data_IF_829963906201
#
_entry.id   IF_829963906201
#
_cell.length_a   1.000
_cell.length_b   1.000
_cell.length_c   1.000
_cell.angle_alpha   90.00
_cell.angle_beta   90.00
_cell.angle_gamma   90.00
#
_symmetry.space_group_name_H-M   'P 1'
#
loop_
_entity.id
_entity.type
_entity.pdbx_description
1 polymer ?
#
# COMPACT_ATOMS: atom_id res chain seq x y z
N UNK A 1 -9.88 -13.76 1.27
CA UNK A 1 -9.54 -12.78 0.39
C UNK A 1 -7.64 -13.65 -0.71
N UNK A 2 -7.33 -13.98 -0.15
CA UNK A 2 -6.49 -15.15 -1.07
C UNK A 2 -7.02 -15.85 -2.07
N UNK A 3 -7.89 -16.92 -1.51
CA UNK A 3 -9.10 -17.96 -2.23
C UNK A 3 -9.78 -17.04 -3.42
N UNK A 4 -10.36 -15.82 -2.83
CA UNK A 4 -11.02 -15.53 -4.53
C UNK A 4 -10.20 -14.28 -5.39
N UNK A 5 -9.19 -14.15 -4.71
CA UNK A 5 -7.97 -13.13 -5.23
C UNK A 5 -7.36 -14.04 -6.38
N UNK A 6 -7.24 -15.11 -6.03
CA UNK A 6 -6.15 -15.96 -6.50
C UNK A 6 -6.87 -16.66 -7.57
N UNK A 7 -8.20 -17.28 -7.84
CA UNK A 7 -9.17 -17.91 -8.51
C UNK A 7 -9.17 -16.42 -9.33
N UNK A 8 -9.89 -15.70 -8.83
CA UNK A 8 -10.49 -14.84 -9.78
C UNK A 8 -9.27 -14.22 -11.11
N UNK A 9 -7.79 -13.94 -10.46
CA UNK A 9 -6.51 -14.11 -11.49
C UNK A 9 -6.24 -14.71 -11.82
N UNK A 10 -6.60 -16.01 -11.55
CA UNK A 10 -6.27 -17.44 -12.39
C UNK A 10 -6.83 -17.48 -13.47
N UNK A 11 -8.47 -17.07 -13.01
CA UNK A 11 -9.78 -17.68 -14.24
C UNK A 11 -9.09 -16.24 -15.34
N UNK A 12 -8.76 -14.96 -15.34
CA UNK A 12 -7.83 -13.66 -16.06
C UNK A 12 -7.03 -14.35 -16.72
N UNK A 13 -5.92 -15.10 -16.01
CA UNK A 13 -4.81 -15.43 -16.69
C UNK A 13 -5.29 -16.86 -18.02
N UNK A 14 -5.68 -17.51 -17.60
CA UNK A 14 -6.58 -18.73 -18.34
C UNK A 14 -6.86 -18.14 -19.79
N UNK A 15 -7.48 -17.19 -19.52
CA UNK A 15 -8.50 -16.36 -20.67
C UNK A 15 -7.36 -15.48 -21.26
N UNK A 16 -5.75 -15.24 -20.85
CA UNK A 16 -4.80 -13.85 -21.06
C UNK A 16 -4.26 -14.32 -22.60
N UNK A 17 -4.08 -15.13 -23.08
CA UNK A 17 -3.76 -15.98 -24.03
C UNK A 17 -1.92 -15.77 -23.88
N UNK A 18 -1.53 -15.21 -22.68
CA UNK A 18 -0.09 -15.52 -22.39
C UNK A 18 0.40 -16.58 -22.22
N UNK A 19 2.13 -16.63 -22.10
CA UNK A 19 2.49 -18.17 -21.96
C UNK A 19 2.41 -19.16 -21.14
N UNK A 20 2.41 -19.97 -20.63
CA UNK A 20 1.89 -20.47 -19.35
C UNK A 20 3.28 -20.28 -18.28
N UNK A 21 4.84 -20.23 -18.46
CA UNK A 21 5.14 -19.39 -17.64
C UNK A 21 5.11 -18.44 -16.98
N UNK A 22 4.88 -17.30 -17.88
CA UNK A 22 4.13 -16.10 -17.38
C UNK A 22 2.98 -16.35 -16.45
N UNK A 23 2.10 -16.61 -17.01
CA UNK A 23 0.70 -17.51 -16.38
C UNK A 23 1.59 -17.53 -14.67
N UNK A 24 2.02 -18.65 -14.82
CA UNK A 24 2.31 -18.89 -13.49
C UNK A 24 3.32 -18.02 -12.50
N UNK A 25 4.47 -17.60 -13.19
CA UNK A 25 4.99 -16.31 -12.76
C UNK A 25 4.45 -14.94 -12.25
N UNK A 26 3.65 -14.75 -12.75
CA UNK A 26 2.37 -13.73 -12.86
C UNK A 26 1.52 -14.03 -11.34
N UNK A 27 0.89 -15.33 -11.87
CA UNK A 27 -0.21 -15.85 -10.69
C UNK A 27 0.65 -16.07 -9.06
N UNK A 28 1.70 -16.34 -9.32
CA UNK A 28 2.81 -16.65 -7.81
C UNK A 28 2.86 -15.47 -7.48
N UNK A 29 3.80 -14.01 -7.77
CA UNK A 29 3.80 -12.81 -8.17
C UNK A 29 2.80 -12.45 -7.38
N UNK A 30 1.37 -12.26 -7.71
CA UNK A 30 0.09 -11.92 -7.01
C UNK A 30 0.00 -12.35 -5.95
N UNK A 31 0.09 -13.71 -5.90
CA UNK A 31 0.00 -14.23 -4.19
C UNK A 31 0.30 -13.79 -3.42
N UNK A 32 1.65 -13.63 -3.79
CA UNK A 32 2.87 -12.86 -2.89
C UNK A 32 2.22 -11.65 -2.57
N UNK A 33 2.11 -10.62 -3.32
CA UNK A 33 2.21 -9.60 -3.13
C UNK A 33 0.88 -9.16 -1.97
N UNK A 34 -0.82 -9.82 -2.44
CA UNK A 34 -1.69 -10.21 -1.17
C UNK A 34 -1.42 -10.30 0.00
N UNK A 35 -0.36 -11.78 0.26
CA UNK A 35 -0.09 -12.41 1.36
C UNK A 35 0.89 -10.63 2.43
N UNK A 36 1.76 -10.39 1.38
CA UNK A 36 2.71 -8.83 1.89
C UNK A 36 1.67 -7.47 2.29
N UNK A 37 1.00 -7.91 1.28
CA UNK A 37 0.65 -6.30 1.82
C UNK A 37 -1.00 -6.68 2.87
N UNK A 38 -1.16 -7.64 3.01
CA UNK A 38 -2.16 -7.85 4.44
C UNK A 38 -1.33 -7.87 5.62
N UNK A 39 0.25 -8.50 5.40
CA UNK A 39 0.72 -8.39 6.56
C UNK A 39 1.76 -7.24 7.12
N UNK A 40 1.80 -6.34 5.87
CA UNK A 40 2.17 -4.63 6.46
C UNK A 40 1.15 -4.34 7.14
N UNK A 41 0.16 -4.02 6.67
CA UNK A 41 -1.15 -3.61 7.34
C UNK A 41 -1.43 -4.08 8.58
N UNK A 42 -1.23 -5.39 9.35
CA UNK A 42 -0.91 -5.72 10.61
C UNK A 42 -0.06 -4.82 11.04
N UNK A 43 1.79 -4.72 10.63
CA UNK A 43 2.48 -4.50 11.50
C UNK A 43 2.32 -3.14 11.47
N UNK A 44 2.36 -2.24 10.59
CA UNK A 44 1.73 -0.60 10.22
C UNK A 44 0.57 -0.62 12.05
N UNK A 45 0.01 -1.33 12.13
CA UNK A 45 -0.89 -1.23 13.38
C UNK A 45 0.14 -1.29 14.85
N UNK A 46 1.22 -2.41 14.72
CA UNK A 46 2.29 -2.17 15.57
C UNK A 46 2.72 -1.36 15.86
N UNK A 47 2.96 -0.55 14.77
CA UNK A 47 4.47 0.81 15.03
C UNK A 47 5.78 -0.03 14.74
N UNK A 48 5.54 -0.90 14.19
CA UNK A 48 7.10 -1.57 13.49
C UNK A 48 7.79 -1.20 12.68
N UNK A 49 7.77 -0.22 12.66
CA UNK A 49 7.81 0.44 10.98
C UNK A 49 9.73 0.25 10.42
N UNK A 50 10.84 -0.17 11.69
CA UNK A 50 11.73 -0.30 11.55
C UNK A 50 12.19 -1.78 10.83
N UNK A 51 11.06 -2.53 10.99
CA UNK A 51 11.23 -4.01 10.74
C UNK A 51 10.64 -3.82 9.41
N UNK A 52 9.61 -3.29 8.84
CA UNK A 52 9.18 -2.97 7.68
C UNK A 52 9.87 -2.69 6.70
N UNK A 53 10.68 -1.46 6.93
CA UNK A 53 11.72 -0.87 6.26
C UNK A 53 12.95 -1.66 5.57
N UNK A 54 13.24 -2.30 6.59
CA UNK A 54 14.22 -3.00 6.82
C UNK A 54 14.17 -4.55 5.93
N UNK A 55 12.95 -4.78 6.12
CA UNK A 55 12.55 -6.21 5.31
C UNK A 55 12.31 -6.12 3.95
N UNK A 56 11.42 -4.46 3.38
CA UNK A 56 11.53 -4.27 2.34
C UNK A 56 12.95 -3.47 1.63
N UNK A 57 13.83 -2.96 2.68
CA UNK A 57 15.30 -2.71 1.64
C UNK A 57 16.22 -3.89 1.34
N UNK A 58 16.05 -5.02 2.06
CA UNK A 58 16.46 -6.27 1.43
C UNK A 58 16.13 -7.27 0.13
N UNK A 59 14.76 -7.04 0.76
CA UNK A 59 13.73 -7.74 -0.29
C UNK A 59 14.28 -6.82 -1.96
N UNK A 60 14.30 -5.82 -1.77
CA UNK A 60 14.64 -5.29 -2.90
C UNK A 60 16.42 -5.36 -3.13
N UNK A 61 16.98 -5.20 -2.82
CA UNK A 61 18.37 -5.67 -2.56
C UNK A 61 18.68 -6.77 -3.54
N UNK A 62 17.72 -7.72 -2.67
CA UNK A 62 17.84 -9.29 -3.13
C UNK A 62 17.75 -9.33 -4.72
N UNK A 63 16.42 -8.66 -4.90
CA UNK A 63 16.08 -9.02 -6.02
C UNK A 63 16.31 -8.12 -7.12
N UNK A 64 16.95 -7.20 -6.86
CA UNK A 64 18.05 -5.97 -7.84
C UNK A 64 19.36 -6.89 -8.44
N UNK A 65 19.82 -7.55 -7.13
CA UNK A 65 20.84 -8.76 -7.24
C UNK A 65 20.50 -9.77 -8.19
N UNK A 66 19.92 -11.10 -7.91
CA UNK A 66 19.46 -11.72 -8.22
C UNK A 66 18.88 -11.57 -9.71
N UNK A 67 17.74 -10.38 -10.24
CA UNK A 67 17.87 -9.92 -11.48
C UNK A 67 18.85 -9.53 -12.26
N UNK A 68 20.43 -8.97 -12.10
CA UNK A 68 21.59 -8.69 -12.27
C UNK A 68 22.10 -10.10 -12.70
N UNK A 69 21.87 -10.74 -11.99
CA UNK A 69 22.84 -12.08 -11.59
C UNK A 69 22.00 -13.32 -12.74
N UNK A 70 20.25 -13.78 -13.10
CA UNK A 70 20.14 -13.72 -14.36
C UNK A 70 20.20 -13.34 -15.79
N UNK A 71 20.34 -12.03 -15.78
CA UNK A 71 20.52 -11.50 -17.07
C UNK A 71 21.75 -11.23 -17.47
N UNK A 72 23.36 -11.19 -16.37
CA UNK A 72 24.39 -11.16 -17.19
C UNK A 72 25.08 -12.17 -16.98
N UNK A 73 25.07 -13.36 -15.81
CA UNK A 73 25.41 -14.56 -15.41
C UNK A 73 25.09 -15.67 -16.56
N UNK A 74 23.44 -15.75 -16.08
CA UNK A 74 22.83 -17.05 -16.98
C UNK A 74 22.05 -16.50 -18.07
N UNK A 75 22.18 -15.14 -18.69
CA UNK A 75 21.64 -14.98 -19.84
C UNK A 75 20.10 -14.76 -20.13
N UNK A 76 19.46 -14.89 -18.93
CA UNK A 76 18.00 -15.70 -19.06
C UNK A 76 17.28 -13.86 -19.72
N UNK A 77 16.25 -13.99 -20.26
CA UNK A 77 15.89 -13.28 -20.54
C UNK A 77 15.15 -12.12 -19.96
N UNK A 78 14.95 -10.56 -20.67
CA UNK A 78 15.28 -9.81 -19.07
C UNK A 78 13.74 -9.80 -18.54
N UNK A 79 12.71 -10.20 -18.87
CA UNK A 79 11.17 -9.96 -18.17
C UNK A 79 11.39 -11.19 -17.36
N UNK A 80 11.34 -12.63 -17.78
CA UNK A 80 11.56 -13.34 -16.90
C UNK A 80 12.46 -13.42 -15.68
N UNK A 81 13.70 -12.76 -15.86
CA UNK A 81 14.84 -12.66 -15.18
C UNK A 81 13.65 -11.74 -14.04
N UNK A 82 13.87 -10.76 -14.61
CA UNK A 82 12.79 -9.76 -13.28
C UNK A 82 11.63 -9.92 -12.43
N UNK A 83 10.75 -11.14 -13.39
CA UNK A 83 9.57 -11.52 -12.50
C UNK A 83 9.89 -12.55 -11.64
N UNK A 84 11.01 -13.68 -11.81
CA UNK A 84 12.02 -14.09 -11.32
C UNK A 84 12.14 -13.47 -9.53
N UNK A 85 13.00 -12.92 -10.42
CA UNK A 85 14.13 -12.48 -8.95
C UNK A 85 13.17 -11.54 -8.50
N UNK A 86 12.17 -10.30 -8.82
CA UNK A 86 11.10 -9.35 -7.83
C UNK A 86 10.06 -10.60 -7.07
N UNK A 87 9.59 -12.04 -7.61
CA UNK A 87 8.92 -12.58 -6.90
C UNK A 87 9.56 -13.18 -5.82
N UNK A 88 10.89 -13.29 -5.64
CA UNK A 88 11.75 -13.93 -5.04
C UNK A 88 11.91 -12.96 -3.70
N UNK A 89 12.25 -11.88 -4.08
CA UNK A 89 12.62 -11.05 -3.14
C UNK A 89 11.16 -10.49 -1.98
N UNK A 90 9.66 -10.46 -2.97
CA UNK A 90 9.01 -10.69 -2.29
C UNK A 90 8.64 -11.30 -1.07
N UNK A 91 8.80 -12.54 -1.72
CA UNK A 91 8.96 -13.93 -1.01
C UNK A 91 9.52 -13.94 0.42
N UNK A 92 9.96 -13.01 0.22
CA UNK A 92 11.86 -12.99 1.37
C UNK A 92 10.94 -12.15 2.38
N UNK A 93 10.72 -10.99 1.51
CA UNK A 93 9.75 -9.80 2.59
C UNK A 93 8.18 -10.52 3.26
N UNK A 94 7.80 -11.54 2.78
CA UNK A 94 6.63 -12.25 2.76
C UNK A 94 6.74 -12.95 4.10
N UNK A 95 7.71 -13.74 4.29
CA UNK A 95 8.47 -15.15 5.22
C UNK A 95 8.87 -14.07 6.29
N UNK A 96 9.74 -13.11 6.07
CA UNK A 96 9.98 -12.25 7.06
C UNK A 96 8.89 -11.57 8.28
N UNK A 97 7.95 -10.53 7.44
CA UNK A 97 6.67 -10.49 7.65
C UNK A 97 5.94 -11.35 8.55
N UNK A 98 6.16 -12.55 8.40
CA UNK A 98 5.27 -13.98 8.89
C UNK A 98 5.34 -13.92 10.51
N UNK A 99 7.32 -14.40 10.45
CA UNK A 99 7.55 -14.36 11.38
C UNK A 99 7.93 -13.47 12.62
N UNK A 100 7.46 -12.18 11.93
CA UNK A 100 7.72 -10.72 12.82
C UNK A 100 5.82 -10.98 13.33
N UNK A 101 4.78 -10.90 12.88
CA UNK A 101 3.77 -11.60 13.18
C UNK A 101 3.65 -12.71 13.79
N UNK A 102 3.97 -13.35 13.81
CA UNK A 102 4.50 -15.10 14.81
C UNK A 102 4.84 -14.38 16.10
N UNK A 103 5.80 -13.58 16.51
CA UNK A 103 6.53 -13.29 16.96
C UNK A 103 5.79 -12.62 18.22
N UNK A 104 4.51 -11.39 17.71
CA UNK A 104 3.66 -10.58 18.11
C UNK A 104 2.88 -11.25 18.86
N UNK A 105 2.06 -12.46 17.74
CA UNK A 105 1.06 -12.96 18.57
C UNK A 105 1.27 -14.47 18.75
N UNK A 106 2.02 -15.36 19.29
CA UNK A 106 2.39 -16.47 19.16
C UNK A 106 1.44 -17.38 19.89
N UNK A 107 -0.46 -16.82 20.08
CA UNK A 107 -1.12 -17.34 20.52
C UNK A 107 -2.10 -17.15 19.61
N UNK A 108 -2.08 -17.38 18.33
CA UNK A 108 -3.22 -17.16 17.40
C UNK A 108 -4.35 -18.35 16.71
N UNK A 109 -4.82 -18.50 18.32
CA UNK A 109 -5.92 -19.48 18.70
C UNK A 109 -7.12 -18.75 18.08
N UNK A 110 -7.87 -18.15 16.87
CA UNK A 110 -9.19 -17.20 17.38
C UNK A 110 -10.01 -18.27 16.16
N UNK A 111 -11.31 -17.97 16.41
CA UNK A 111 -12.06 -17.95 14.86
C UNK A 111 -11.94 -16.89 13.65
N UNK A 112 -11.10 -17.64 12.89
CA UNK A 112 -10.72 -17.14 11.69
C UNK A 112 -11.35 -15.79 10.97
N UNK A 113 -12.77 -16.05 11.45
CA UNK A 113 -13.95 -15.81 10.59
C UNK A 113 -14.54 -14.32 11.22
N UNK A 114 -14.17 -13.87 12.68
CA UNK A 114 -14.44 -12.93 13.15
C UNK A 114 -14.22 -11.44 12.41
N UNK A 115 -13.73 -11.46 11.77
CA UNK A 115 -13.66 -10.03 11.21
C UNK A 115 -15.03 -9.94 10.31
N UNK A 116 -15.62 -10.91 10.17
CA UNK A 116 -17.11 -10.85 8.75
C UNK A 116 -17.81 -10.49 9.74
N UNK A 117 -18.26 -9.57 11.05
CA UNK A 117 -18.87 -9.99 11.92
C UNK A 117 -18.68 -8.02 11.49
N UNK A 118 -17.99 -7.27 11.81
CA UNK A 118 -17.51 -5.76 11.09
C UNK A 118 -18.24 -5.32 10.19
N UNK A 119 -18.51 -6.66 8.90
CA UNK A 119 -19.49 -6.00 7.61
C UNK A 119 -20.53 -6.17 8.28
N UNK A 120 -21.38 -6.24 9.14
CA UNK A 120 -22.51 -6.43 9.42
C UNK A 120 -22.61 -4.72 10.39
N UNK A 121 -21.63 -4.62 11.21
CA UNK A 121 -21.75 -2.96 11.84
C UNK A 121 -21.13 -2.17 10.96
N UNK A 122 -20.04 -2.18 10.29
CA UNK A 122 -19.71 -0.78 9.58
C UNK A 122 -19.66 -1.09 7.75
N UNK A 123 -20.33 -1.55 7.49
CA UNK A 123 -20.25 -1.76 5.87
C UNK A 123 -20.04 -0.30 4.97
N UNK A 124 -19.95 0.45 5.66
CA UNK A 124 -20.18 1.92 5.19
C UNK A 124 -18.27 1.87 4.75
N UNK A 125 -17.33 1.22 5.79
CA UNK A 125 -15.94 1.17 5.77
C UNK A 125 -15.61 0.30 4.77
N UNK A 126 -16.00 -0.58 4.37
CA UNK A 126 -15.77 -1.26 2.93
C UNK A 126 -15.87 -0.40 2.13
N UNK A 127 -17.29 -0.09 1.57
CA UNK A 127 -17.24 0.67 0.22
C UNK A 127 -16.26 1.84 0.11
N UNK A 128 -16.36 2.72 1.42
CA UNK A 128 -15.25 3.65 1.53
C UNK A 128 -13.84 3.32 0.82
N UNK A 129 -13.29 2.13 1.44
CA UNK A 129 -11.98 1.47 0.83
C UNK A 129 -12.21 1.01 -0.83
N UNK A 130 -12.99 0.34 -0.86
CA UNK A 130 -13.18 0.03 -2.22
C UNK A 130 -13.29 1.66 -3.38
N UNK A 131 -14.33 2.18 -3.31
CA UNK A 131 -13.92 3.05 -3.94
C UNK A 131 -12.84 4.43 -4.08
N UNK A 132 -12.25 4.49 -2.91
CA UNK A 132 -11.07 4.77 -2.55
C UNK A 132 -10.32 4.43 -3.62
N UNK A 133 -10.14 3.12 -3.40
CA UNK A 133 -8.92 2.00 -4.45
C UNK A 133 -8.96 2.23 -5.95
N UNK A 134 -10.59 2.34 -6.13
CA UNK A 134 -11.52 2.51 -7.47
C UNK A 134 -11.11 3.82 -7.81
N UNK A 135 -11.01 5.02 -7.40
CA UNK A 135 -10.52 6.29 -7.84
C UNK A 135 -9.16 6.57 -8.07
N UNK A 136 -8.37 5.80 -7.02
CA UNK A 136 -6.96 5.70 -7.30
C UNK A 136 -6.66 4.88 -8.65
N UNK A 137 -6.97 3.91 -8.81
CA UNK A 137 -6.59 2.63 -9.75
C UNK A 137 -7.27 2.46 -11.04
N UNK A 138 -8.59 2.65 -11.23
CA UNK A 138 -9.85 3.32 -11.72
C UNK A 138 -9.35 3.05 -13.35
N UNK A 139 -8.60 4.76 -12.75
CA UNK A 139 -8.51 5.24 -14.14
C UNK A 139 -7.11 4.76 -14.98
N UNK A 140 -6.19 3.91 -14.41
CA UNK A 140 -5.33 3.12 -15.30
C UNK A 140 -6.21 2.37 -16.29
N UNK A 141 -7.01 1.62 -15.43
CA UNK A 141 -7.61 0.23 -16.09
C UNK A 141 -8.53 0.91 -17.14
N UNK A 142 -8.83 2.22 -16.91
CA UNK A 142 -9.79 2.88 -18.31
C UNK A 142 -8.91 3.00 -19.19
N UNK A 143 -7.89 3.28 -19.32
CA UNK A 143 -6.47 3.69 -20.37
C UNK A 143 -6.10 2.83 -21.07
N UNK A 144 -5.74 1.25 -19.94
CA UNK A 144 -5.28 0.32 -20.56
C UNK A 144 -6.25 -0.28 -21.78
N UNK A 145 -7.89 -0.69 -21.48
CA UNK A 145 -8.83 -1.19 -22.41
C UNK A 145 -9.37 -0.18 -23.41
N UNK A 146 -9.50 0.53 -22.80
CA UNK A 146 -10.84 1.64 -23.66
C UNK A 146 -9.82 2.54 -24.12
N UNK A 147 -8.60 3.54 -23.86
CA UNK A 147 -8.09 4.10 -24.73
C UNK A 147 -7.45 3.92 -25.81
N UNK A 148 -7.60 5.00 -27.11
CA UNK A 148 -6.68 4.98 -28.57
C UNK A 148 -5.40 5.12 -28.12
N UNK A 149 -4.90 5.18 -26.53
CA UNK A 149 -3.46 5.10 -26.82
C UNK A 149 -3.10 4.34 -25.97
N UNK A 150 -4.04 3.01 -25.94
CA UNK A 150 -3.16 1.24 -25.49
C UNK A 150 -2.65 1.31 -26.17
N UNK A 151 -1.35 0.08 -26.20
CA UNK A 151 -0.81 -0.77 -26.28
C UNK A 151 -0.74 -2.06 -26.30
N UNK A 152 -0.98 -3.08 -26.61
CA UNK A 152 -1.20 -4.71 -26.56
C UNK A 152 0.36 -4.73 -26.28
N UNK A 153 0.85 -5.16 -24.82
CA UNK A 153 1.53 -5.93 -24.30
C UNK A 153 1.71 -7.49 -24.99
N UNK A 154 1.21 -8.02 -24.27
CA UNK A 154 1.16 -9.51 -24.68
C UNK A 154 -0.17 -9.81 -24.39
N UNK A 155 -1.20 -10.58 -24.99
CA UNK A 155 -2.55 -11.11 -24.96
C UNK A 155 -3.24 -10.24 -24.45
N UNK A 156 -4.14 -10.68 -23.23
CA UNK A 156 -5.27 -9.41 -22.80
C UNK A 156 -3.86 -8.41 -22.05
N UNK A 157 -3.21 -8.74 -22.08
CA UNK A 157 -2.03 -7.21 -21.05
C UNK A 157 -1.71 -6.11 -21.91
N UNK A 158 -2.69 -5.01 -22.11
CA UNK A 158 -2.67 -3.60 -21.97
C UNK A 158 -1.83 -2.83 -21.70
N UNK A 159 -1.52 -1.60 -21.58
CA UNK A 159 -0.39 -0.39 -21.37
C UNK A 159 -0.70 0.66 -21.77
N UNK A 160 -0.71 1.87 -21.15
CA UNK A 160 -0.68 3.46 -21.50
C UNK A 160 0.49 3.71 -21.61
N UNK A 161 1.58 3.66 -22.15
CA UNK A 161 3.10 4.31 -21.67
C UNK A 161 3.04 5.78 -21.93
N UNK A 162 2.34 6.55 -22.28
CA UNK A 162 1.63 8.43 -22.70
C UNK A 162 1.11 8.96 -21.75
N UNK A 163 0.65 7.48 -20.71
CA UNK A 163 -0.82 7.62 -19.61
C UNK A 163 0.02 7.17 -18.52
N UNK A 164 0.80 6.41 -18.80
CA UNK A 164 1.21 5.62 -17.37
C UNK A 164 2.51 6.16 -16.57
N UNK A 165 3.59 6.99 -17.60
CA UNK A 165 4.23 7.97 -16.94
C UNK A 165 4.11 8.93 -16.27
N UNK A 166 3.33 10.02 -16.47
CA UNK A 166 2.85 10.74 -16.04
C UNK A 166 2.49 10.57 -14.31
N UNK A 167 1.23 9.62 -14.55
CA UNK A 167 0.39 8.63 -14.22
C UNK A 167 1.63 8.41 -12.66
N UNK A 168 2.33 8.23 -12.90
CA UNK A 168 3.48 7.39 -11.69
C UNK A 168 4.07 8.91 -10.94
N UNK A 169 4.68 9.74 -11.50
CA UNK A 169 5.01 11.11 -11.18
C UNK A 169 3.70 11.80 -10.12
N UNK A 170 2.58 11.61 -10.82
CA UNK A 170 1.17 11.95 -10.09
C UNK A 170 1.08 11.37 -8.82
N UNK A 171 1.41 9.64 -8.45
CA UNK A 171 1.32 9.07 -7.52
C UNK A 171 2.55 8.99 -6.42
N UNK A 172 3.87 9.54 -7.03
CA UNK A 172 5.10 9.72 -6.10
C UNK A 172 4.56 11.11 -5.36
N UNK A 173 4.12 12.31 -6.20
CA UNK A 173 3.49 13.40 -5.45
C UNK A 173 2.23 13.25 -4.44
N UNK A 174 1.54 12.53 -4.72
CA UNK A 174 0.31 11.98 -3.63
C UNK A 174 1.17 10.94 -2.57
N UNK A 175 2.44 10.24 -2.56
CA UNK A 175 2.66 9.33 -1.77
C UNK A 175 3.76 10.47 -0.88
N UNK A 176 4.60 11.42 -1.36
CA UNK A 176 5.17 11.91 -0.27
C UNK A 176 3.99 12.87 0.70
N UNK A 177 2.88 13.18 0.26
CA UNK A 177 2.35 14.24 0.77
C UNK A 177 1.85 12.96 1.58
N UNK A 178 1.45 12.02 1.02
CA UNK A 178 0.71 10.85 2.87
C UNK A 178 1.74 10.80 3.64
N UNK A 179 3.31 10.57 3.11
CA UNK A 179 3.63 10.07 4.28
C UNK A 179 4.01 11.47 5.02
N UNK A 180 4.37 12.79 4.38
CA UNK A 180 4.51 13.75 5.49
C UNK A 180 2.79 14.27 6.39
N UNK A 181 2.07 13.72 5.61
CA UNK A 181 0.91 13.62 6.70
C UNK A 181 0.49 12.43 7.89
N UNK A 182 1.29 11.40 7.42
CA UNK A 182 0.61 10.45 8.42
C UNK A 182 2.07 10.83 9.60
N UNK A 183 3.36 10.95 9.10
CA UNK A 183 4.21 11.53 9.67
C UNK A 183 3.74 12.70 10.91
N UNK A 184 3.28 13.96 10.38
CA UNK A 184 2.40 14.55 11.09
C UNK A 184 1.66 14.11 11.93
N UNK A 185 0.67 13.56 11.41
CA UNK A 185 -0.34 13.06 12.61
C UNK A 185 0.34 12.23 13.69
N UNK A 186 1.61 11.48 13.06
CA UNK A 186 1.70 10.28 14.61
C UNK A 186 2.68 11.09 15.38
N UNK A 187 3.61 12.22 14.85
CA UNK A 187 4.75 12.89 15.94
C UNK A 187 3.35 14.00 16.91
N UNK A 188 3.00 14.76 16.06
CA UNK A 188 2.35 16.12 16.19
C UNK A 188 0.80 15.53 16.86
N UNK A 189 -0.20 15.10 16.23
CA UNK A 189 -1.56 15.14 16.79
C UNK A 189 -2.02 14.26 18.03
N UNK A 190 -1.14 12.48 17.45
CA UNK A 190 -1.41 11.63 18.44
C UNK A 190 -0.97 11.91 20.19
N UNK A 191 0.30 12.90 20.10
CA UNK A 191 0.38 12.88 21.42
C UNK A 191 -0.50 13.40 22.30
N UNK A 192 -1.09 14.18 21.86
CA UNK A 192 -2.02 15.60 22.18
C UNK A 192 -3.75 14.99 22.16
N UNK A 193 -3.93 13.99 20.96
CA UNK A 193 -4.81 13.15 21.41
C UNK A 193 -4.75 12.44 22.65
N UNK A 194 -3.68 11.44 22.67
CA UNK A 194 -3.39 10.69 23.87
C UNK A 194 -3.88 11.75 25.26
N UNK A 195 -3.17 12.53 25.07
CA UNK A 195 -2.94 13.52 26.88
C UNK A 195 -4.37 13.70 27.17
N UNK A 196 -5.20 14.39 26.01
CA UNK A 196 -6.98 14.27 25.87
C UNK A 196 -7.47 13.38 27.02
N UNK A 197 -7.48 12.00 26.13
CA UNK A 197 -8.22 10.93 26.52
C UNK A 197 -7.38 10.00 27.58
N UNK A 198 -7.02 10.65 27.93
CA UNK A 198 -6.01 9.82 29.64
C UNK A 198 -6.89 11.31 30.01
N UNK A 199 -6.37 12.19 30.36
CA UNK A 199 -7.40 12.95 30.94
C UNK A 199 -8.54 12.34 31.68
N UNK A 200 -9.81 12.23 30.48
CA UNK A 200 -10.98 11.42 30.56
C UNK A 200 -10.49 10.59 31.46
N UNK A 201 -10.14 9.61 30.74
CA UNK A 201 -10.16 8.14 31.76
C UNK A 201 -9.19 8.53 33.39
N UNK A 202 -8.93 9.00 33.17
CA UNK A 202 -7.98 9.24 34.45
C UNK A 202 -8.48 9.91 35.81
N UNK A 203 -9.47 10.75 35.27
CA UNK A 203 -10.11 11.62 36.32
C UNK A 203 -9.82 12.74 36.11
N UNK A 204 -8.95 14.05 35.50
CA UNK A 204 -8.82 14.67 35.25
C UNK A 204 -9.43 16.15 35.60
N UNK A 205 -9.31 17.31 36.15
CA UNK A 205 -10.28 18.31 36.34
C UNK A 205 -10.52 18.60 34.85
N UNK A 206 -11.99 19.86 35.54
CA UNK A 206 -12.54 19.59 33.57
C UNK A 206 -11.42 21.48 33.04
N UNK A 207 -10.90 22.20 33.89
CA UNK A 207 -10.14 22.88 33.41
C UNK A 207 -8.87 22.17 32.78
N UNK A 208 -8.02 21.20 32.85
CA UNK A 208 -7.40 19.97 32.04
C UNK A 208 -7.90 19.88 31.06
N UNK A 209 -8.64 19.44 31.00
CA UNK A 209 -9.47 18.89 29.99
C UNK A 209 -9.44 19.76 28.65
N UNK A 210 -10.40 20.80 28.99
CA UNK A 210 -10.34 22.09 28.25
C UNK A 210 -9.53 22.43 27.62
N UNK A 211 -8.12 22.57 28.39
CA UNK A 211 -6.99 23.24 28.00
C UNK A 211 -5.87 22.09 27.15
N UNK A 212 -6.14 20.71 26.92
CA UNK A 212 -6.22 19.72 26.36
C UNK A 212 -6.53 19.90 24.97
N UNK A 213 -7.78 19.77 25.24
CA UNK A 213 -8.93 20.08 23.90
C UNK A 213 -8.40 20.86 23.13
N UNK A 214 -7.90 22.08 23.82
CA UNK A 214 -7.44 23.54 22.77
C UNK A 214 -6.22 23.11 22.20
N UNK A 215 -5.21 22.51 23.10
CA UNK A 215 -4.08 22.06 22.30
C UNK A 215 -4.26 21.12 21.39
N UNK A 216 -5.31 19.99 21.32
CA UNK A 216 -5.57 19.44 20.42
C UNK A 216 -5.76 19.95 19.01
N UNK A 217 -6.62 20.64 19.10
CA UNK A 217 -7.64 21.38 17.82
C UNK A 217 -6.61 22.40 17.18
N UNK A 218 -5.96 22.99 18.33
CA UNK A 218 -5.01 23.55 17.63
C UNK A 218 -4.01 22.87 16.50
N UNK A 219 -3.72 22.22 17.00
CA UNK A 219 -2.56 20.80 16.17
C UNK A 219 -3.19 20.58 14.70
N UNK A 220 -4.41 20.38 15.25
CA UNK A 220 -5.40 19.96 14.10
C UNK A 220 -5.66 21.11 12.72
N UNK A 221 -6.16 21.99 13.01
CA UNK A 221 -5.76 22.82 12.57
C UNK A 221 -4.90 23.68 11.89
N UNK A 222 -3.52 24.21 12.51
CA UNK A 222 -2.53 24.07 12.08
C UNK A 222 -2.44 22.86 10.61
N UNK A 223 -2.50 21.84 10.90
CA UNK A 223 -2.09 21.00 9.96
C UNK A 223 -2.99 20.94 8.69
N UNK A 224 -4.46 20.86 8.89
CA UNK A 224 -5.39 21.65 7.72
C UNK A 224 -4.62 22.72 7.11
N UNK A 225 -4.71 24.23 7.76
CA UNK A 225 -4.25 24.90 7.15
C UNK A 225 -2.92 25.07 6.18
N UNK A 226 -1.59 24.37 7.04
CA UNK A 226 -0.70 24.24 6.35
C UNK A 226 -0.78 23.33 5.09
N UNK A 227 -1.63 21.97 4.95
CA UNK A 227 -1.97 21.31 3.67
C UNK A 227 -2.22 22.45 2.47
N UNK A 228 -3.46 23.49 3.26
CA UNK A 228 -3.70 23.83 1.90
C UNK A 228 -2.67 24.52 1.50
N UNK A 229 -1.78 25.64 2.26
CA UNK A 229 -0.74 26.31 1.57
C UNK A 229 0.02 25.46 0.79
N UNK A 230 0.44 24.27 1.19
CA UNK A 230 1.70 23.64 0.34
C UNK A 230 1.17 23.18 -0.31
N UNK A 231 -0.10 22.81 -0.61
CA UNK A 231 -0.61 22.28 -1.87
C UNK A 231 -0.95 23.65 -3.05
N UNK A 232 -1.54 24.60 -2.90
CA UNK A 232 -1.71 25.62 -3.41
C UNK A 232 -0.54 26.58 -3.53
N UNK A 233 0.71 26.27 -3.09
CA UNK A 233 2.05 26.66 -3.43
C UNK A 233 2.66 25.43 -4.63
N UNK A 234 2.72 24.51 -4.59
CA UNK A 234 2.70 23.66 -6.12
C UNK A 234 2.05 24.01 -7.12
N UNK A 235 0.81 23.76 -7.05
CA UNK A 235 -0.24 24.72 -7.90
C UNK A 235 -0.03 25.58 -8.70
N UNK A 236 0.65 26.76 -7.67
CA UNK A 236 0.63 28.06 -8.68
C UNK A 236 2.30 27.55 -9.17
N UNK A 237 3.33 27.10 -8.71
CA UNK A 237 4.28 26.91 -9.04
C UNK A 237 4.25 25.91 -10.54
N UNK A 238 3.62 25.00 -10.81
CA UNK A 238 3.08 24.43 -11.72
C UNK A 238 2.33 25.00 -12.96
N UNK A 239 1.38 26.19 -12.49
CA UNK A 239 0.62 26.62 -13.58
C UNK A 239 1.11 27.97 -14.16
N UNK A 240 2.50 28.87 -13.27
CA UNK A 240 2.86 29.52 -13.69
C UNK A 240 4.30 29.18 -14.36
N UNK A 241 4.47 28.23 -15.31
CA UNK A 241 4.85 28.38 -16.38
C UNK A 241 3.90 28.08 -17.54
#
# INVERSE_FOLDING_TARGET
MLILGGLGYGIFLYFSGVSLLYQILSWMLFMVLIVVWTEINYLTMLKDFRSIILAFTIAVAVALLLGAVFIWVFHIEAVTALMVSITIGYSIMMIWYFILIYRYFPEGFGTSMRFLQWFDTTPQLGFTGFFVTLGLFGHLVIMWWFSPLKVQVEGLFYGAPTYDVPAIFAFFSILITTVNFNTSVETRFYPRYKEYFSLFNDGGSIENINEAEGAMLDVYKRQVTSRWRFIMRILLRLFAV
#
